data_IF_501539075328
#
_entry.id   IF_501539075328
#
_cell.length_a   1.000
_cell.length_b   1.000
_cell.length_c   1.000
_cell.angle_alpha   90.00
_cell.angle_beta   90.00
_cell.angle_gamma   90.00
#
_symmetry.space_group_name_H-M   'P 1'
#
loop_
_entity.id
_entity.type
_entity.pdbx_description
1 polymer ?
#
# COMPACT_ATOMS: atom_id res chain seq x y z
N UNK A 1 -5.16 23.42 -11.23
CA UNK A 1 -6.23 22.64 -10.35
C UNK A 1 -6.23 21.70 -9.77
N UNK A 2 -5.49 20.38 -9.21
CA UNK A 2 -5.74 19.92 -8.74
C UNK A 2 -6.71 19.33 -7.69
N UNK A 3 -7.89 18.49 -8.09
CA UNK A 3 -8.57 17.95 -7.51
C UNK A 3 -8.40 16.65 -6.91
N UNK A 4 -7.83 16.40 -5.41
CA UNK A 4 -7.52 15.46 -5.28
C UNK A 4 -6.27 15.84 -4.08
N UNK A 5 -6.09 15.00 -3.27
CA UNK A 5 -5.12 15.23 -2.07
C UNK A 5 -3.87 14.81 -3.04
N UNK A 6 -2.71 16.37 -2.97
CA UNK A 6 -1.30 16.05 -3.45
C UNK A 6 -0.87 14.89 -3.27
N UNK A 7 -0.90 13.99 -2.17
CA UNK A 7 -0.49 12.86 -1.90
C UNK A 7 -0.77 11.99 -2.90
N UNK A 8 -1.96 11.72 -3.62
CA UNK A 8 -2.04 10.80 -4.19
C UNK A 8 -2.36 11.46 -5.60
N UNK A 9 -1.18 11.97 -6.28
CA UNK A 9 -1.02 12.55 -7.19
C UNK A 9 -0.29 11.54 -7.99
N UNK A 10 -0.81 11.26 -9.38
CA UNK A 10 -0.03 10.26 -10.58
C UNK A 10 1.37 9.64 -10.15
N UNK A 11 2.21 10.63 -9.99
CA UNK A 11 3.52 10.45 -9.95
C UNK A 11 3.85 9.80 -8.68
N UNK A 12 3.49 10.07 -7.49
CA UNK A 12 3.38 9.80 -6.06
C UNK A 12 2.65 8.24 -6.37
N UNK A 13 1.79 7.66 -6.43
CA UNK A 13 1.35 6.46 -6.70
C UNK A 13 2.45 5.70 -7.72
N UNK A 14 3.01 5.91 -8.56
CA UNK A 14 4.08 5.20 -9.38
C UNK A 14 4.59 4.94 -8.14
N UNK A 15 5.18 5.55 -7.51
CA UNK A 15 6.54 5.17 -6.65
C UNK A 15 5.86 3.87 -5.37
N UNK A 16 4.42 3.80 -5.20
CA UNK A 16 4.22 2.54 -4.19
C UNK A 16 3.86 1.10 -4.56
N UNK A 17 4.11 0.71 -3.76
CA UNK A 17 4.26 -0.47 -4.19
C UNK A 17 2.28 -1.46 -3.97
N UNK A 18 2.47 -2.12 -4.42
CA UNK A 18 0.93 -2.81 -4.95
C UNK A 18 -0.28 -3.03 -3.38
N UNK A 19 0.86 -3.57 -2.61
CA UNK A 19 0.16 -3.61 -1.19
C UNK A 19 -0.24 -2.45 -0.55
N UNK A 20 0.51 -1.39 -1.04
CA UNK A 20 0.03 -0.10 -0.43
C UNK A 20 -0.64 0.23 -0.82
N UNK A 21 -1.03 0.59 -2.21
CA UNK A 21 -1.80 0.95 -3.38
C UNK A 21 -3.50 0.63 -2.59
N UNK A 22 -3.31 -1.12 -2.16
CA UNK A 22 -4.64 -1.43 -1.81
C UNK A 22 -4.93 -0.89 -0.54
N UNK A 23 -3.80 -0.28 0.53
CA UNK A 23 -4.33 -0.04 1.68
C UNK A 23 -4.51 1.30 1.20
N UNK A 24 -4.57 1.90 0.50
CA UNK A 24 -4.24 3.56 1.05
C UNK A 24 -6.19 3.33 0.01
N UNK A 25 -6.64 2.94 -0.69
CA UNK A 25 -7.84 2.21 -1.73
C UNK A 25 -8.76 2.21 -0.29
N UNK A 26 -8.70 1.45 0.39
CA UNK A 26 -9.73 0.91 1.78
C UNK A 26 -9.63 2.31 2.59
N UNK A 27 -8.44 3.06 3.23
CA UNK A 27 -8.76 4.42 3.73
C UNK A 27 -9.35 5.38 2.61
N UNK A 28 -9.02 5.78 1.66
CA UNK A 28 -10.33 6.79 0.92
C UNK A 28 -11.67 5.71 0.84
N UNK A 29 -12.00 4.77 0.58
CA UNK A 29 -13.33 4.34 0.85
C UNK A 29 -14.11 4.65 1.87
N UNK A 30 -13.41 4.16 3.16
CA UNK A 30 -13.68 4.77 4.53
C UNK A 30 -13.99 5.76 4.43
N UNK A 31 -13.02 7.05 4.22
CA UNK A 31 -13.21 8.30 4.34
C UNK A 31 -14.27 8.59 3.31
N UNK A 32 -14.77 8.29 2.39
CA UNK A 32 -15.63 8.64 1.28
C UNK A 32 -17.18 8.18 1.95
N UNK A 33 -17.16 6.76 3.12
CA UNK A 33 -18.51 6.57 3.27
C UNK A 33 -18.36 7.69 4.64
N UNK A 34 -17.58 7.72 5.28
CA UNK A 34 -17.90 8.98 6.53
C UNK A 34 -18.13 10.12 5.99
N UNK A 35 -17.86 10.94 4.78
CA UNK A 35 -18.05 12.12 3.95
C UNK A 35 -19.30 12.17 3.84
N UNK A 36 -20.13 10.62 3.35
CA UNK A 36 -21.34 10.17 2.51
C UNK A 36 -22.35 10.57 3.46
N UNK A 37 -21.92 10.31 5.01
CA UNK A 37 -23.11 9.95 6.26
C UNK A 37 -23.24 11.54 6.33
N UNK A 38 -21.91 12.19 7.00
CA UNK A 38 -21.96 13.66 7.10
C UNK A 38 -22.73 14.51 6.23
N UNK A 39 -22.63 14.22 5.15
CA UNK A 39 -23.24 14.87 3.81
C UNK A 39 -24.82 14.84 4.27
N UNK A 40 -25.24 13.27 4.55
CA UNK A 40 -26.57 12.94 4.82
C UNK A 40 -27.13 13.76 6.09
N UNK A 41 -26.20 13.87 7.03
CA UNK A 41 -26.53 14.68 7.99
C UNK A 41 -26.62 16.19 8.14
N UNK A 42 -26.43 16.67 7.19
CA UNK A 42 -26.19 17.69 6.95
C UNK A 42 -25.07 18.55 7.93
N UNK A 43 -24.21 18.03 8.21
CA UNK A 43 -22.67 18.23 9.10
C UNK A 43 -21.82 18.35 8.72
N UNK A 44 -21.91 18.07 7.26
CA UNK A 44 -20.61 18.10 6.43
C UNK A 44 -19.84 19.62 6.27
N UNK A 45 -18.77 19.93 6.73
CA UNK A 45 -18.30 21.55 6.50
C UNK A 45 -17.35 21.32 5.21
N UNK A 46 -17.04 20.63 4.13
CA UNK A 46 -16.50 20.61 3.03
C UNK A 46 -17.31 19.79 1.88
N UNK A 47 -18.11 20.15 1.21
CA UNK A 47 -18.32 19.07 -0.05
C UNK A 47 -17.55 18.89 -1.02
N UNK A 48 -16.32 20.00 -0.98
CA UNK A 48 -15.70 19.70 -2.16
C UNK A 48 -15.03 18.60 -2.15
N UNK A 49 -14.13 18.11 -0.11
CA UNK A 49 -13.67 17.00 -0.29
C UNK A 49 -14.27 15.30 -0.96
N UNK A 50 -15.77 15.75 -0.86
CA UNK A 50 -16.53 14.23 -1.32
C UNK A 50 -16.07 14.05 -3.04
N UNK A 51 -16.00 14.99 -3.67
CA UNK A 51 -15.02 15.32 -5.22
C UNK A 51 -13.30 14.85 -5.10
N UNK A 52 -12.53 15.25 -4.22
CA UNK A 52 -11.27 15.32 -3.86
C UNK A 52 -11.05 13.47 -4.20
N UNK A 53 -12.12 13.37 -2.83
CA UNK A 53 -11.99 11.70 -2.33
C UNK A 53 -12.24 10.47 -3.48
N UNK A 54 -13.39 10.71 -4.37
CA UNK A 54 -13.76 10.34 -5.37
C UNK A 54 -12.42 10.10 -6.67
N UNK A 55 -11.91 11.72 -7.33
CA UNK A 55 -10.80 11.62 -7.73
C UNK A 55 -9.50 10.74 -7.36
N UNK A 56 -9.09 11.15 -6.11
CA UNK A 56 -7.98 10.01 -5.77
C UNK A 56 -8.12 8.63 -5.87
N UNK A 57 -9.53 8.24 -5.61
CA UNK A 57 -10.27 6.54 -5.65
C UNK A 57 -9.76 6.29 -7.21
N UNK A 58 -10.64 6.70 -8.33
CA UNK A 58 -10.79 6.96 -9.53
C UNK A 58 -8.89 6.69 -9.49
N UNK A 59 -7.97 7.58 -9.62
CA UNK A 59 -6.65 7.61 -9.34
C UNK A 59 -5.61 6.17 -9.35
N UNK A 60 -6.08 6.05 -8.03
CA UNK A 60 -5.59 4.45 -7.62
C UNK A 60 -5.98 3.20 -8.70
N UNK A 61 -7.42 3.21 -8.85
CA UNK A 61 -7.47 1.99 -9.63
C UNK A 61 -6.74 2.32 -11.00
N UNK A 62 -6.97 3.31 -11.72
CA UNK A 62 -6.24 3.54 -13.34
C UNK A 62 -4.49 3.33 -12.92
N UNK A 63 -3.82 3.31 -11.97
CA UNK A 63 -2.61 3.00 -11.55
C UNK A 63 -2.65 1.46 -11.25
N UNK A 64 -3.13 0.65 -10.68
CA UNK A 64 -3.80 -0.82 -10.61
C UNK A 64 -3.91 -1.42 -11.68
N UNK A 65 -5.01 -0.81 -12.63
CA UNK A 65 -5.17 -1.38 -13.88
C UNK A 65 -3.82 -1.22 -14.90
N UNK A 66 -3.35 0.01 -14.79
CA UNK A 66 -1.87 0.17 -15.54
C UNK A 66 -1.47 -1.08 -15.29
N UNK A 67 -0.51 -1.41 -14.58
CA UNK A 67 0.19 -2.39 -14.21
C UNK A 67 -0.15 -3.86 -14.67
N UNK A 68 -1.62 -4.24 -14.14
CA UNK A 68 -2.08 -5.36 -14.77
C UNK A 68 -2.34 -5.44 -16.00
N UNK A 69 -2.13 -4.51 -16.81
CA UNK A 69 -2.25 -4.37 -18.46
C UNK A 69 -0.64 -4.11 -18.85
N UNK A 70 0.55 -3.88 -17.80
CA UNK A 70 2.06 -3.93 -17.74
C UNK A 70 2.18 -2.39 -18.93
N UNK A 71 1.58 -1.71 -18.84
CA UNK A 71 1.57 -0.23 -19.14
C UNK A 71 2.60 0.52 -18.31
N UNK A 72 2.27 0.09 -16.70
CA UNK A 72 3.42 0.89 -16.45
C UNK A 72 4.40 -0.14 -15.24
N UNK A 73 5.68 0.19 -15.35
CA UNK A 73 6.65 -0.09 -14.41
C UNK A 73 6.06 -0.16 -12.81
N UNK A 74 6.05 -1.37 -12.61
CA UNK A 74 5.71 -1.63 -10.96
C UNK A 74 6.98 -1.05 -10.35
N UNK A 75 7.50 0.05 -9.58
CA UNK A 75 8.89 0.20 -8.72
C UNK A 75 9.07 -1.47 -8.03
N UNK A 76 9.64 -2.00 -8.33
CA UNK A 76 10.24 -3.35 -7.99
C UNK A 76 10.67 -3.20 -6.31
N UNK A 77 9.91 -4.02 -5.47
CA UNK A 77 10.47 -3.86 -4.32
C UNK A 77 12.14 -3.65 -4.30
N UNK A 78 13.13 -2.84 -3.84
CA UNK A 78 14.51 -3.16 -3.95
C UNK A 78 14.86 -3.52 -2.48
N UNK A 79 14.02 -4.35 -1.91
CA UNK A 79 14.95 -4.98 -0.72
C UNK A 79 14.32 -5.70 0.07
N UNK A 80 13.95 -7.48 -0.25
CA UNK A 80 13.44 -8.59 -0.29
C UNK A 80 14.27 -9.94 -0.28
N UNK A 81 15.69 -9.05 -0.84
CA UNK A 81 16.43 -10.06 -1.57
C UNK A 81 18.50 -10.29 -0.60
N UNK A 82 18.28 -9.50 0.71
CA UNK A 82 19.05 -9.52 1.44
C UNK A 82 19.00 -10.27 2.94
N UNK A 83 17.95 -10.52 3.25
CA UNK A 83 17.63 -11.33 4.57
C UNK A 83 17.47 -12.59 4.56
N UNK A 84 17.56 -13.85 3.17
CA UNK A 84 17.83 -14.56 3.01
C UNK A 84 19.04 -15.25 3.14
N UNK A 85 19.97 -14.42 2.67
CA UNK A 85 21.30 -14.73 2.96
C UNK A 85 22.30 -14.49 4.48
N UNK A 86 21.64 -14.42 5.39
CA UNK A 86 21.89 -14.14 6.69
C UNK A 86 21.44 -15.05 7.33
N UNK A 87 20.39 -15.82 7.70
CA UNK A 87 19.69 -16.67 7.97
C UNK A 87 20.04 -18.29 7.88
N UNK A 88 20.45 -18.24 6.60
CA UNK A 88 21.36 -19.57 6.45
C UNK A 88 22.96 -19.95 7.04
N UNK A 89 23.79 -18.59 7.13
CA UNK A 89 24.96 -18.84 8.08
C UNK A 89 24.97 -19.16 9.85
N UNK A 90 23.65 -18.92 10.41
CA UNK A 90 23.35 -18.86 11.59
C UNK A 90 22.62 -19.83 12.15
N UNK A 91 22.49 -21.06 11.39
CA UNK A 91 21.77 -22.21 12.41
C UNK A 91 22.81 -23.64 11.60
N UNK A 92 24.01 -23.51 11.05
CA UNK A 92 24.99 -24.59 10.82
C UNK A 92 25.47 -25.16 12.27
N UNK A 93 25.64 -24.03 13.02
CA UNK A 93 26.69 -24.37 14.19
C UNK A 93 26.11 -24.20 15.77
N UNK A 94 24.63 -24.98 15.62
CA UNK A 94 23.91 -25.23 17.06
C UNK A 94 23.17 -26.31 16.97
N UNK A 95 22.75 -26.99 16.17
CA UNK A 95 22.15 -28.67 15.76
C UNK A 95 22.99 -29.92 15.69
N UNK A 96 23.79 -29.78 15.86
CA UNK A 96 25.07 -31.14 15.88
C UNK A 96 25.48 -31.27 17.53
N UNK A 97 24.97 -32.55 18.28
CA UNK A 97 25.96 -33.13 19.23
C UNK A 97 25.19 -32.53 20.85
N UNK A 98 24.05 -32.39 21.23
CA UNK A 98 22.93 -32.84 22.72
C UNK A 98 22.91 -34.42 22.42
N UNK A 99 24.15 -35.10 22.35
CA UNK A 99 24.17 -36.54 22.39
C UNK A 99 25.03 -37.52 22.59
N UNK A 100 26.22 -36.71 23.18
CA UNK A 100 27.05 -37.58 23.80
C UNK A 100 27.46 -36.36 25.48
N UNK A 101 26.84 -37.32 26.02
CA UNK A 101 27.08 -37.12 27.75
C UNK A 101 25.94 -37.19 28.57
N UNK A 102 25.63 -38.17 28.49
CA UNK A 102 24.35 -39.21 29.54
C UNK A 102 24.76 -40.24 29.37
N UNK A 103 25.65 -41.13 30.10
CA UNK A 103 26.01 -42.52 30.51
C UNK A 103 27.08 -42.43 31.72
#
# INVERSE_FOLDING_TARGET
MAIGTKTLATSELDTFEDQRLVEELRKAKEELFNLRFQSATGQLESHGRIRAVKRDIARIYTVIRERELGIRATPAPLETATKAKKSKAKKADADKAEKEEAE
#
